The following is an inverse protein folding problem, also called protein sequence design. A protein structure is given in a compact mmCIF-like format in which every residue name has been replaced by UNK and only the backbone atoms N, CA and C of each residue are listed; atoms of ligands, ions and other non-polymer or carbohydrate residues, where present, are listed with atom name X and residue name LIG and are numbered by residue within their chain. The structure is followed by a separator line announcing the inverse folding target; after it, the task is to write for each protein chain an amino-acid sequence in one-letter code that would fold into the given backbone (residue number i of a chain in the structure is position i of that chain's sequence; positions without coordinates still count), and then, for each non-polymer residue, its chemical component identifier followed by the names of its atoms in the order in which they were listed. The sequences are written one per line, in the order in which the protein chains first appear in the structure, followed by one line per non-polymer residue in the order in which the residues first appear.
data_IF_101660821866
#
_entry.id   IF_101660821866
#
_cell.length_a   1.000
_cell.length_b   1.000
_cell.length_c   1.000
_cell.angle_alpha   90.00
_cell.angle_beta   90.00
_cell.angle_gamma   90.00
#
_symmetry.space_group_name_H-M   'P 1'
#
loop_
_entity.id
_entity.type
_entity.pdbx_description
1 polymer ?
#
# COMPACT_ATOMS: atom_id res chain seq x y z
N UNK A 1 -13.09 -29.52 9.49
CA UNK A 1 -13.54 -28.51 11.16
C UNK A 1 -12.39 -27.57 10.11
N UNK A 2 -12.79 -26.45 10.31
CA UNK A 2 -12.81 -25.01 9.62
C UNK A 2 -12.49 -24.53 11.05
N UNK A 3 -10.73 -23.93 10.56
CA UNK A 3 -10.36 -23.21 11.61
C UNK A 3 -10.33 -21.66 10.48
N UNK A 4 -11.39 -21.12 10.27
CA UNK A 4 -11.08 -19.77 9.79
C UNK A 4 -11.03 -19.06 10.68
N UNK A 5 -9.66 -18.90 10.51
CA UNK A 5 -8.54 -17.65 11.74
C UNK A 5 -9.18 -16.64 10.63
N UNK A 6 -10.48 -15.44 10.90
CA UNK A 6 -9.88 -14.25 10.84
C UNK A 6 -9.05 -13.60 11.50
N UNK A 7 -7.65 -13.72 10.79
CA UNK A 7 -6.85 -12.57 10.93
C UNK A 7 -7.78 -11.67 10.23
N UNK A 8 -7.59 -10.21 11.69
CA UNK A 8 -8.19 -9.13 10.42
C UNK A 8 -7.15 -8.83 9.90
N UNK A 9 -6.55 -9.19 8.39
CA UNK A 9 -6.14 -8.27 7.56
C UNK A 9 -6.93 -7.13 7.60
N UNK A 10 -5.83 -5.95 8.38
CA UNK A 10 -6.72 -4.57 7.39
C UNK A 10 -5.90 -4.20 6.19
N UNK A 11 -6.53 -4.40 5.39
CA UNK A 11 -6.79 -4.60 3.78
C UNK A 11 -6.03 -2.95 3.72
N UNK A 12 -4.58 -2.40 3.38
CA UNK A 12 -4.29 -1.25 3.33
C UNK A 12 -4.25 -1.22 1.49
N UNK A 13 -4.49 -0.01 1.14
CA UNK A 13 -4.37 0.07 -0.54
C UNK A 13 -3.66 1.60 -0.44
N UNK A 14 -2.06 0.82 -1.33
CA UNK A 14 -0.77 2.10 -2.07
C UNK A 14 -1.49 2.49 -3.37
N UNK A 15 -2.17 3.48 -3.42
CA UNK A 15 -2.25 4.04 -4.66
C UNK A 15 -0.43 4.50 -5.22
N UNK A 16 -0.28 4.01 -6.66
CA UNK A 16 1.16 4.11 -7.18
C UNK A 16 1.26 4.92 -8.02
N UNK A 17 1.85 6.16 -8.07
CA UNK A 17 2.16 6.58 -9.51
C UNK A 17 3.71 6.94 -9.72
N UNK A 18 3.69 6.47 -10.63
CA UNK A 18 5.50 6.81 -11.22
C UNK A 18 6.25 6.19 -9.82
N UNK A 19 5.98 4.64 -10.03
CA UNK A 19 6.54 3.82 -8.89
C UNK A 19 6.52 4.27 -7.43
N UNK A 20 6.26 5.29 -7.17
CA UNK A 20 6.14 5.77 -5.83
C UNK A 20 4.48 5.56 -4.61
N UNK A 21 4.40 5.57 -3.96
CA UNK A 21 3.20 5.58 -2.84
C UNK A 21 2.63 6.85 -2.76
N UNK A 22 1.69 7.57 -4.04
CA UNK A 22 0.72 8.74 -3.79
C UNK A 22 -0.33 9.11 -2.46
N UNK A 23 -0.61 7.87 -2.25
CA UNK A 23 -1.77 7.62 -1.24
C UNK A 23 -2.39 6.17 -0.48
N UNK A 24 -2.84 6.47 0.64
CA UNK A 24 -2.46 5.07 1.37
C UNK A 24 -4.23 4.97 1.76
N UNK A 25 -5.21 4.04 1.75
CA UNK A 25 -6.04 4.06 2.23
C UNK A 25 -6.48 2.71 2.27
N UNK A 26 -7.48 2.46 3.62
CA UNK A 26 -7.84 1.38 4.16
C UNK A 26 -8.83 0.40 3.58
N UNK A 27 -9.53 1.50 2.74
CA UNK A 27 -11.09 1.23 2.03
C UNK A 27 -10.73 0.44 0.39
N UNK A 28 -11.71 -0.63 0.05
CA UNK A 28 -10.84 -1.18 -1.34
C UNK A 28 -11.56 -0.16 -2.15
N UNK A 29 -10.19 0.14 -2.93
CA UNK A 29 -10.54 1.05 -4.01
C UNK A 29 -10.97 0.56 -5.24
N UNK A 30 -11.74 -0.71 -5.46
CA UNK A 30 -12.04 -1.17 -6.73
C UNK A 30 -13.56 -0.82 -6.85
N UNK A 31 -13.82 -0.21 -8.01
CA UNK A 31 -14.80 0.02 -8.64
C UNK A 31 -15.12 1.43 -8.23
N UNK A 32 -14.06 2.26 -6.80
CA UNK A 32 -14.27 3.31 -6.63
C UNK A 32 -13.88 4.75 -7.15
N UNK A 33 -12.45 4.08 -7.84
CA UNK A 33 -11.51 5.29 -8.37
C UNK A 33 -11.62 4.96 -9.70
N UNK A 34 -11.02 6.12 -10.26
CA UNK A 34 -10.65 5.76 -11.95
C UNK A 34 -9.63 4.68 -12.19
N UNK A 35 -10.22 4.05 -13.27
CA UNK A 35 -9.16 2.37 -13.61
C UNK A 35 -7.55 3.11 -14.09
N UNK A 36 -7.61 4.15 -14.17
CA UNK A 36 -5.90 4.78 -14.76
C UNK A 36 -5.12 4.83 -13.22
N UNK A 37 -6.01 4.55 -12.12
CA UNK A 37 -5.30 4.58 -10.92
C UNK A 37 -5.15 3.33 -10.31
N UNK A 38 -3.14 3.21 -9.98
CA UNK A 38 -2.54 1.44 -10.14
C UNK A 38 -3.25 1.70 -8.38
N UNK A 39 -3.56 0.59 -7.67
CA UNK A 39 -3.97 0.78 -6.71
C UNK A 39 -3.12 -1.03 -6.19
N UNK A 40 -2.27 -1.18 -4.93
CA UNK A 40 -2.33 -2.31 -4.91
C UNK A 40 -2.00 -2.59 -3.58
N UNK A 41 -2.44 -3.62 -3.31
CA UNK A 41 -2.63 -4.02 -1.73
C UNK A 41 -1.22 -4.17 -1.23
N UNK A 42 -1.32 -3.41 0.14
CA UNK A 42 -0.12 -3.19 1.40
C UNK A 42 -0.40 -3.38 2.66
N UNK A 43 1.06 -3.99 3.08
CA UNK A 43 0.83 -3.85 4.52
C UNK A 43 0.25 -2.24 5.62
N UNK A 44 -0.15 -2.52 6.49
CA UNK A 44 -0.21 -1.38 7.35
C UNK A 44 1.05 -0.40 7.68
N UNK A 45 2.07 -0.99 7.42
CA UNK A 45 3.22 -0.28 7.96
C UNK A 45 4.09 0.77 6.86
N UNK A 46 2.83 0.39 5.54
CA UNK A 46 3.13 1.36 4.58
C UNK A 46 2.85 3.40 4.52
N UNK A 47 3.52 3.81 4.07
CA UNK A 47 3.85 5.13 4.34
C UNK A 47 3.73 6.16 3.04
N UNK A 48 3.28 6.65 2.79
CA UNK A 48 2.91 7.69 1.85
C UNK A 48 4.15 8.54 1.45
N UNK A 49 4.57 8.13 0.01
CA UNK A 49 6.34 8.57 -0.46
C UNK A 49 7.44 7.43 -0.62
N UNK A 50 6.64 6.32 0.12
CA UNK A 50 7.18 5.11 0.16
C UNK A 50 7.39 4.58 -1.42
N UNK A 51 8.80 3.61 -1.60
CA UNK A 51 8.45 3.53 -3.18
C UNK A 51 7.96 1.98 -3.78
N UNK A 52 7.73 1.58 -4.43
CA UNK A 52 7.53 0.42 -4.79
C UNK A 52 8.00 0.03 -5.95
N UNK A 53 8.90 -0.74 -6.20
CA UNK A 53 9.79 -1.42 -6.80
C UNK A 53 10.24 -2.92 -6.67
N UNK A 54 9.59 -3.38 -8.12
CA UNK A 54 9.57 -5.09 -8.36
C UNK A 54 8.57 -5.57 -7.82
N UNK A 55 7.35 -5.26 -7.39
CA UNK A 55 6.39 -5.63 -6.38
C UNK A 55 6.53 -5.37 -5.16
N UNK A 56 7.40 -4.70 -4.68
CA UNK A 56 8.26 -4.81 -3.14
C UNK A 56 7.98 -3.18 -2.51
N UNK A 57 6.98 -3.00 -1.54
CA UNK A 57 7.04 -1.75 -1.17
C UNK A 57 8.10 -1.31 0.33
N UNK A 58 9.11 -0.24 -0.50
CA UNK A 58 10.76 0.44 -0.12
C UNK A 58 9.99 1.01 0.94
N UNK A 59 9.86 0.88 2.34
CA UNK A 59 9.68 1.93 3.14
C UNK A 59 10.96 3.03 3.08
N UNK A 60 10.44 4.29 2.79
CA UNK A 60 11.10 5.76 2.78
C UNK A 60 11.32 5.85 4.11
N UNK A 61 12.38 5.09 4.73
CA UNK A 61 12.19 5.41 6.24
C UNK A 61 12.93 7.17 6.57
N UNK A 62 11.96 7.78 7.09
CA UNK A 62 12.61 9.58 7.12
C UNK A 62 13.96 9.85 8.29
N UNK A 63 14.49 8.25 8.85
CA UNK A 63 15.69 7.88 8.94
C UNK A 63 16.90 8.12 8.66
N UNK A 64 16.16 7.52 7.01
CA UNK A 64 17.61 7.71 5.90
C UNK A 64 17.92 8.74 4.74
N UNK A 65 17.15 10.36 5.25
CA UNK A 65 17.13 11.00 4.23
C UNK A 65 17.80 12.27 5.07
N UNK A 66 18.30 12.24 6.43
CA UNK A 66 19.18 13.50 6.89
C UNK A 66 20.43 13.27 6.81
N UNK A 67 20.91 13.15 5.57
CA UNK A 67 22.63 13.65 5.33
C UNK A 67 22.65 14.62 5.01
#
# INVERSE_FOLDING_TARGET
MAQFIFTGEVHMWARIEENKVEEITEINPEGRFHPSLIWKECPADTQQGDLYIDGEFIAQSPAVQAR
#
